data_IF_600799582626
#
_entry.id   IF_600799582626
#
_cell.length_a   1.000
_cell.length_b   1.000
_cell.length_c   1.000
_cell.angle_alpha   90.00
_cell.angle_beta   90.00
_cell.angle_gamma   90.00
#
_symmetry.space_group_name_H-M   'P 1'
#
loop_
_entity.id
_entity.type
_entity.pdbx_description
1 polymer ?
#
# COMPACT_ATOMS: atom_id res chain seq x y z
N UNK A 1 -8.61 -3.07 6.75
CA UNK A 1 -8.44 -2.92 5.35
C UNK A 1 -8.47 -4.60 4.51
N UNK A 2 -9.40 -4.95 3.74
CA UNK A 2 -9.22 -6.12 2.89
C UNK A 2 -8.77 -5.51 1.37
N UNK A 3 -8.02 -6.34 0.74
CA UNK A 3 -7.77 -5.60 -0.86
C UNK A 3 -8.60 -6.67 -1.75
N UNK A 4 -9.56 -5.34 -2.31
CA UNK A 4 -10.40 -6.32 -3.82
C UNK A 4 -9.79 -7.02 -4.79
N UNK A 5 -10.65 -7.93 -5.45
CA UNK A 5 -10.06 -8.40 -6.56
C UNK A 5 -9.80 -7.64 -7.65
N UNK A 6 -10.01 -5.98 -7.53
CA UNK A 6 -9.36 -4.77 -8.26
C UNK A 6 -8.35 -4.24 -7.49
N UNK A 7 -7.56 -4.87 -6.50
CA UNK A 7 -6.72 -4.42 -6.28
C UNK A 7 -7.17 -2.65 -5.65
N UNK A 8 -8.17 -2.36 -4.67
CA UNK A 8 -8.43 -1.24 -3.83
C UNK A 8 -8.22 -1.75 -2.50
N UNK A 9 -7.80 -0.59 -1.97
CA UNK A 9 -7.94 -0.33 -0.32
C UNK A 9 -9.16 -0.71 0.06
N UNK A 10 -9.90 -1.24 0.62
CA UNK A 10 -11.08 -1.40 0.79
C UNK A 10 -11.54 -1.05 2.72
N UNK A 11 -12.31 0.00 2.62
CA UNK A 11 -12.49 0.67 4.67
C UNK A 11 -13.80 -0.35 4.66
N UNK A 12 -13.73 -0.69 5.75
CA UNK A 12 -15.22 -1.46 6.48
C UNK A 12 -15.20 -0.94 7.62
N UNK A 13 -16.02 -0.81 8.04
CA UNK A 13 -16.39 -0.33 9.47
C UNK A 13 -16.90 -1.59 10.12
N UNK A 14 -16.12 -1.61 11.28
CA UNK A 14 -15.91 -3.15 12.43
C UNK A 14 -16.53 -2.64 13.27
N UNK A 15 -17.41 -1.87 13.69
CA UNK A 15 -17.94 -1.49 14.89
C UNK A 15 -18.80 -2.26 15.54
N UNK A 16 -19.47 -2.83 14.62
CA UNK A 16 -20.04 -4.32 15.04
C UNK A 16 -19.39 -5.47 13.96
N UNK A 17 -18.98 -6.25 14.69
CA UNK A 17 -18.48 -7.46 14.11
C UNK A 17 -19.52 -8.20 14.04
N UNK A 18 -20.44 -8.21 13.96
CA UNK A 18 -21.68 -8.89 13.33
C UNK A 18 -22.23 -8.20 12.24
N UNK A 19 -22.17 -7.06 12.03
CA UNK A 19 -22.69 -6.16 10.92
C UNK A 19 -21.29 -5.40 9.98
N UNK A 20 -20.31 -5.74 9.32
CA UNK A 20 -19.62 -4.93 9.01
C UNK A 20 -20.13 -4.01 7.97
N UNK A 21 -19.51 -2.79 7.99
CA UNK A 21 -20.64 -1.81 7.20
C UNK A 21 -19.50 -1.20 5.88
N UNK A 22 -19.75 -1.71 4.53
CA UNK A 22 -18.44 -0.76 3.60
C UNK A 22 -18.72 0.39 3.43
N UNK A 23 -17.71 1.33 3.35
CA UNK A 23 -17.19 2.63 3.70
C UNK A 23 -17.06 3.45 2.12
N UNK A 24 -15.63 2.95 1.93
CA UNK A 24 -14.96 3.47 1.06
C UNK A 24 -14.41 2.79 0.00
N UNK A 25 -13.70 2.86 -1.45
CA UNK A 25 -12.98 2.10 -1.54
C UNK A 25 -11.78 2.70 -2.06
N UNK A 26 -10.37 2.60 -1.80
CA UNK A 26 -9.64 3.46 -3.00
C UNK A 26 -9.21 2.73 -3.42
N UNK A 27 -8.99 3.43 -5.11
CA UNK A 27 -7.77 3.12 -5.73
C UNK A 27 -6.84 3.89 -6.22
N UNK A 28 -5.63 3.28 -6.67
CA UNK A 28 -4.21 4.44 -6.93
C UNK A 28 -4.65 4.63 -7.83
N UNK A 29 -4.93 5.95 -8.86
CA UNK A 29 -5.34 6.07 -9.79
C UNK A 29 -4.44 6.36 -11.21
N UNK A 30 -2.79 6.37 -10.71
CA UNK A 30 -1.75 5.75 -11.19
C UNK A 30 -1.87 4.58 -11.89
N UNK A 31 -2.43 3.73 -11.04
CA UNK A 31 -2.16 1.82 -11.66
C UNK A 31 -3.29 2.04 -12.47
N UNK A 32 -2.84 0.63 -13.28
CA UNK A 32 -3.76 0.81 -15.20
C UNK A 32 -4.64 -0.12 -15.20
N UNK A 33 -5.74 -0.15 -15.11
CA UNK A 33 -7.05 -1.13 -15.08
C UNK A 33 -6.43 -2.52 -16.17
N UNK A 34 -5.67 -3.15 -16.33
CA UNK A 34 -5.47 -3.92 -17.13
C UNK A 34 -5.79 -5.12 -16.61
N UNK A 35 -5.95 -6.28 -17.00
CA UNK A 35 -6.29 -8.12 -16.73
C UNK A 35 -4.94 -8.23 -16.10
N UNK A 36 -3.68 -7.60 -16.56
CA UNK A 36 -2.51 -8.50 -16.30
C UNK A 36 -1.75 -7.67 -14.60
N UNK A 37 -2.29 -6.60 -14.52
CA UNK A 37 -2.29 -6.30 -13.09
C UNK A 37 -2.89 -6.35 -12.04
N UNK A 38 -4.51 -6.15 -12.67
CA UNK A 38 -5.39 -7.59 -11.38
C UNK A 38 -4.69 -8.28 -11.49
N UNK A 39 -4.61 -9.48 -12.36
CA UNK A 39 -4.38 -11.04 -12.50
C UNK A 39 -2.90 -11.18 -10.76
N UNK A 40 -2.21 -10.30 -11.49
CA UNK A 40 -0.61 -9.78 -11.07
C UNK A 40 -0.87 -9.64 -8.96
N UNK A 41 -2.19 -8.98 -8.88
CA UNK A 41 -2.21 -8.41 -7.36
C UNK A 41 -3.17 -9.97 -6.98
N UNK A 42 -3.78 -10.82 -7.46
CA UNK A 42 -4.81 -11.78 -7.39
C UNK A 42 -4.05 -12.92 -6.91
N UNK A 43 -2.84 -13.21 -7.39
CA UNK A 43 -1.65 -13.99 -7.42
C UNK A 43 -0.39 -13.72 -6.14
N UNK A 44 -0.28 -12.42 -6.00
CA UNK A 44 0.64 -12.37 -5.80
C UNK A 44 0.56 -11.37 -4.13
N UNK A 45 -0.40 -11.26 -3.94
CA UNK A 45 -0.26 -10.59 -2.45
C UNK A 45 0.41 -9.45 -2.41
N UNK A 46 0.08 -8.41 -3.32
CA UNK A 46 0.86 -7.37 -4.02
C UNK A 46 1.16 -5.97 -2.83
N UNK A 47 0.20 -5.67 -2.13
CA UNK A 47 0.17 -5.01 -1.72
C UNK A 47 -0.25 -5.08 0.09
N UNK A 48 0.87 -4.18 0.78
CA UNK A 48 1.20 -4.24 2.54
C UNK A 48 0.64 -3.14 2.66
N UNK A 49 -0.33 -3.12 3.72
CA UNK A 49 -1.31 -1.75 4.44
C UNK A 49 -0.72 -1.59 5.94
N UNK A 50 -0.54 -0.54 6.28
CA UNK A 50 -0.14 -0.14 7.59
C UNK A 50 -0.82 1.00 8.01
N UNK A 51 -0.77 0.90 9.03
CA UNK A 51 -1.72 2.18 9.72
C UNK A 51 -1.13 3.23 10.04
N UNK A 52 -1.56 4.09 10.57
CA UNK A 52 -0.61 4.89 11.58
C UNK A 52 -1.38 6.15 11.80
N UNK A 53 -2.43 6.44 12.57
CA UNK A 53 -3.43 7.52 12.90
C UNK A 53 -4.21 6.99 12.09
N UNK A 54 -4.52 8.57 11.18
CA UNK A 54 -5.50 8.41 10.04
C UNK A 54 -5.02 8.09 8.72
N UNK A 55 -3.69 7.69 8.39
CA UNK A 55 -2.92 7.20 7.56
C UNK A 55 -2.82 6.11 7.05
N UNK A 56 -2.82 5.90 5.80
CA UNK A 56 -2.33 4.46 5.47
C UNK A 56 -0.90 4.37 4.04
N UNK A 57 0.02 3.48 5.24
CA UNK A 57 0.78 3.45 3.92
C UNK A 57 0.41 1.79 3.00
N UNK A 58 0.25 2.00 1.91
CA UNK A 58 0.32 0.84 0.50
C UNK A 58 1.22 0.80 0.36
N UNK A 59 2.23 -0.64 -0.05
CA UNK A 59 3.34 -0.48 -0.87
C UNK A 59 2.59 -1.46 -1.81
N UNK A 60 3.18 -1.39 -2.76
CA UNK A 60 2.87 -1.34 -4.34
C UNK A 60 3.72 -2.37 -4.98
N UNK A 61 3.97 -3.75 -5.41
CA UNK A 61 4.65 -4.79 -5.60
C UNK A 61 4.50 -4.95 -7.19
N UNK A 62 4.09 -4.20 -7.63
CA UNK A 62 3.51 -4.27 -9.21
C UNK A 62 4.17 -2.91 -10.15
N UNK A 63 5.17 -3.39 -10.82
CA UNK A 63 6.20 -2.20 -11.35
C UNK A 63 5.38 -1.43 -12.12
N UNK A 64 5.56 0.41 -11.61
CA UNK A 64 6.88 0.97 -10.80
C UNK A 64 6.38 0.20 -9.78
N UNK A 65 7.44 -0.31 -8.63
CA UNK A 65 7.18 -0.46 -7.55
C UNK A 65 6.84 1.13 -6.94
N UNK A 66 5.93 0.79 -5.40
CA UNK A 66 6.04 2.10 -4.83
C UNK A 66 5.36 2.06 -3.46
N UNK A 67 5.37 2.86 -2.75
CA UNK A 67 4.80 3.40 -1.40
C UNK A 67 4.19 4.53 -1.34
N UNK A 68 2.54 3.99 -1.45
CA UNK A 68 1.88 5.08 -1.59
C UNK A 68 1.33 5.46 0.05
N UNK A 69 1.09 7.22 0.23
CA UNK A 69 0.53 7.92 1.64
C UNK A 69 -0.66 7.63 1.06
N UNK A 70 -1.95 7.93 1.90
CA UNK A 70 -3.00 7.55 1.77
C UNK A 70 -3.74 8.41 2.80
N UNK A 71 -4.21 9.32 3.29
CA UNK A 71 -5.26 10.00 3.98
C UNK A 71 -6.34 9.54 4.21
N UNK A 72 -6.41 8.67 5.90
CA UNK A 72 -7.80 8.21 6.19
C UNK A 72 -8.73 8.97 6.45
N UNK A 73 -8.33 10.30 7.37
CA UNK A 73 -8.91 11.59 7.77
C UNK A 73 -10.54 11.53 8.02
N UNK A 74 -11.07 11.10 6.27
CA UNK A 74 -12.57 11.32 6.21
C UNK A 74 -12.55 9.58 5.54
N UNK A 75 -12.57 8.36 6.15
CA UNK A 75 -12.92 8.01 5.86
C UNK A 75 -14.00 7.06 4.41
N UNK A 76 -14.89 8.38 4.23
CA UNK A 76 -15.75 8.39 3.36
C UNK A 76 -14.87 8.42 2.12
N UNK A 77 -14.26 9.41 2.40
CA UNK A 77 -12.95 9.79 1.18
C UNK A 77 -11.85 10.11 1.18
N UNK A 78 -11.05 8.83 1.30
CA UNK A 78 -9.44 8.25 1.29
C UNK A 78 -8.96 8.99 0.16
N UNK A 79 -7.61 9.67 0.46
CA UNK A 79 -6.92 10.60 -0.58
C UNK A 79 -5.67 10.29 -0.39
N UNK A 80 -5.02 10.42 -1.85
CA UNK A 80 -3.35 10.07 -1.89
C UNK A 80 -2.41 11.29 -1.62
N UNK A 81 -1.90 11.06 -0.59
CA UNK A 81 -1.36 12.43 -0.40
C UNK A 81 0.76 12.62 -1.01
N UNK A 82 0.83 11.07 -1.14
CA UNK A 82 2.16 11.40 -1.88
C UNK A 82 2.57 9.42 -2.02
N UNK A 83 3.18 9.82 -3.03
CA UNK A 83 4.03 8.09 -3.91
C UNK A 83 5.61 8.22 -3.71
N UNK A 84 5.99 7.72 -3.24
CA UNK A 84 7.28 6.85 -3.46
C UNK A 84 7.80 5.92 -4.31
N UNK A 85 8.85 5.90 -4.95
CA UNK A 85 9.05 5.13 -5.83
C UNK A 85 10.23 4.48 -4.97
N UNK A 86 9.95 2.89 -5.19
CA UNK A 86 11.14 1.86 -4.74
C UNK A 86 11.59 1.02 -5.89
N UNK A 87 13.11 1.00 -5.23
CA UNK A 87 14.07 0.09 -5.70
C UNK A 87 13.77 -1.12 -6.30
N UNK A 88 12.66 -1.67 -5.71
CA UNK A 88 12.23 -3.01 -5.60
C UNK A 88 11.10 -3.47 -5.21
N UNK A 89 10.08 -4.58 -5.42
CA UNK A 89 9.34 -4.67 -4.96
C UNK A 89 9.28 -4.48 -3.04
N UNK A 90 8.66 -3.78 -2.40
CA UNK A 90 8.39 -3.97 -1.40
C UNK A 90 8.01 -5.45 -0.52
N UNK A 91 8.28 -6.02 0.58
CA UNK A 91 8.21 -7.36 1.27
C UNK A 91 7.86 -7.04 2.66
N UNK A 92 7.48 -5.60 3.42
CA UNK A 92 6.77 -5.44 4.44
C UNK A 92 6.82 -4.03 4.51
N UNK A 93 5.85 -3.56 5.20
CA UNK A 93 6.07 -1.79 6.15
C UNK A 93 5.89 -1.83 7.29
N UNK A 94 6.76 -1.06 8.17
CA UNK A 94 6.08 -0.99 9.45
C UNK A 94 6.20 0.70 9.75
N UNK A 95 5.75 1.33 10.63
CA UNK A 95 5.53 2.46 11.05
C UNK A 95 5.96 2.60 12.35
N UNK A 96 6.86 3.25 12.73
CA UNK A 96 7.42 3.70 14.23
C UNK A 96 7.45 5.23 14.37
N UNK A 97 6.82 6.21 15.50
CA UNK A 97 6.79 7.47 15.00
C UNK A 97 6.37 8.25 14.32
N UNK A 98 7.42 9.14 13.71
CA UNK A 98 7.40 9.28 12.60
C UNK A 98 8.35 8.96 11.30
N UNK A 99 9.20 7.81 11.59
CA UNK A 99 9.72 6.66 10.63
C UNK A 99 8.40 5.34 10.04
N UNK A 100 9.38 5.81 8.63
CA UNK A 100 8.20 4.28 8.02
C UNK A 100 9.23 3.26 7.21
N UNK A 101 9.42 2.45 7.86
CA UNK A 101 10.20 1.24 7.04
C UNK A 101 9.84 0.49 6.23
N UNK A 102 10.58 0.27 5.21
CA UNK A 102 10.13 -0.51 3.78
C UNK A 102 11.12 -1.29 3.57
N UNK A 103 10.68 -2.59 3.78
CA UNK A 103 11.65 -3.92 3.19
C UNK A 103 11.42 -4.35 1.93
N UNK A 104 12.58 -4.01 1.07
CA UNK A 104 12.26 -4.25 -0.33
C UNK A 104 13.22 -5.38 -0.92
N UNK A 105 12.56 -6.10 -1.88
CA UNK A 105 13.53 -7.11 -2.47
C UNK A 105 14.03 -6.65 -3.08
N UNK A 106 15.25 -7.16 -3.38
CA UNK A 106 16.62 -6.74 -3.84
C UNK A 106 16.34 -6.27 -5.57
N UNK A 107 16.65 -5.27 -5.94
CA UNK A 107 16.38 -4.62 -6.98
C UNK A 107 15.72 -5.82 -8.56
N UNK A 108 15.00 -5.56 -8.72
CA UNK A 108 14.39 -6.34 -9.50
C UNK A 108 14.58 -6.19 -10.81
N UNK A 109 15.31 -6.62 -11.05
CA UNK A 109 16.58 -6.41 -12.43
C UNK A 109 18.10 -6.67 -12.35
N UNK A 110 17.66 -8.41 -12.48
CA UNK A 110 19.24 -8.80 -12.78
C UNK A 110 20.73 -8.28 -12.12
N UNK A 111 20.83 -7.62 -11.32
CA UNK A 111 21.80 -7.07 -10.09
C UNK A 111 21.58 -8.13 -8.71
N UNK A 112 22.53 -8.21 -8.34
CA UNK A 112 23.22 -9.03 -7.08
C UNK A 112 22.33 -8.40 -5.58
N UNK A 113 21.44 -7.17 -5.81
CA UNK A 113 21.33 -6.43 -4.89
C UNK A 113 20.68 -6.96 -3.17
N UNK A 114 21.63 -7.32 -2.68
CA UNK A 114 20.74 -7.77 -0.95
C UNK A 114 19.57 -6.74 -1.15
N UNK A 115 18.58 -7.59 -0.02
CA UNK A 115 17.13 -6.90 0.60
C UNK A 115 17.78 -5.28 1.26
N UNK A 116 16.74 -4.90 0.94
CA UNK A 116 17.21 -3.59 1.80
C UNK A 116 15.93 -3.07 2.33
N UNK A 117 16.17 -2.05 3.27
CA UNK A 117 15.45 -1.78 4.23
C UNK A 117 15.17 0.01 4.43
N UNK A 118 14.82 0.30 3.51
CA UNK A 118 14.72 1.88 3.38
C UNK A 118 13.78 2.61 4.89
N UNK A 119 14.64 3.67 4.86
CA UNK A 119 13.95 4.44 6.05
C UNK A 119 13.17 5.57 5.61
N UNK A 120 12.14 5.86 5.84
CA UNK A 120 10.96 7.29 5.02
C UNK A 120 11.04 7.75 6.17
N UNK A 121 11.36 9.48 6.30
CA UNK A 121 11.18 10.12 7.55
C UNK A 121 9.44 11.32 7.34
N UNK A 122 8.34 10.72 8.00
CA UNK A 122 7.82 11.70 7.26
C UNK A 122 7.84 13.27 8.58
N UNK A 123 8.21 14.44 7.87
CA UNK A 123 7.97 15.77 7.89
C UNK A 123 7.39 16.18 8.60
N UNK A 124 6.86 16.82 10.27
CA UNK A 124 5.85 17.38 10.45
C UNK A 124 5.50 18.97 9.59
#
# INVERSE_FOLDING_TARGET
>A
ALMSSESTLDLVDVSDPAAPVPLASYRDPERPRTGAYIAAAATGGLVHVVLADSYAFLGDAYPPFALQLVDLSDPAAPAALATYALPGPPRDVAVSGSRVLVAVAGPALGGSGDPAVLILCLAR
#
